data_IF_047438611502
#
_entry.id   IF_047438611502
#
_cell.length_a   1.000
_cell.length_b   1.000
_cell.length_c   1.000
_cell.angle_alpha   90.00
_cell.angle_beta   90.00
_cell.angle_gamma   90.00
#
_symmetry.space_group_name_H-M   'P 1'
#
loop_
_entity.id
_entity.type
_entity.pdbx_description
1 polymer ?
#
# COMPACT_ATOMS: atom_id res chain seq x y z
N UNK A 1 12.33 -3.66 14.42
CA UNK A 1 11.74 -2.84 13.53
C UNK A 1 12.66 -2.05 12.62
N UNK A 2 14.35 -1.97 12.50
CA UNK A 2 15.02 -0.52 12.32
C UNK A 2 15.58 -1.19 10.31
N UNK A 3 15.47 -2.69 10.15
CA UNK A 3 16.02 -2.83 8.82
C UNK A 3 14.99 -2.63 7.73
N UNK A 4 13.60 -2.42 7.35
CA UNK A 4 13.39 -2.35 6.52
C UNK A 4 12.94 -0.48 6.22
N UNK A 5 13.10 0.21 6.82
CA UNK A 5 13.54 1.46 6.43
C UNK A 5 14.83 1.51 6.24
N UNK A 6 15.85 1.04 6.79
CA UNK A 6 17.14 1.36 6.21
C UNK A 6 17.38 0.79 5.10
N UNK A 7 16.82 -0.17 4.85
CA UNK A 7 17.61 -1.12 3.38
C UNK A 7 16.87 -0.02 1.80
N UNK A 8 15.79 1.09 2.10
CA UNK A 8 15.71 1.58 0.65
C UNK A 8 17.13 2.72 0.98
N UNK A 9 17.86 2.86 1.79
CA UNK A 9 18.55 3.92 2.01
C UNK A 9 20.63 3.60 1.89
N UNK A 10 20.92 3.17 1.84
CA UNK A 10 22.50 2.83 1.97
C UNK A 10 22.68 1.06 1.22
N UNK A 11 23.33 1.02 0.36
CA UNK A 11 24.12 -0.39 -0.56
C UNK A 11 25.52 -0.88 0.92
N UNK A 12 25.54 -2.01 0.94
CA UNK A 12 26.27 -3.76 0.16
C UNK A 12 26.27 -4.81 0.91
N UNK A 13 25.94 -5.39 0.19
CA UNK A 13 25.85 -6.95 -0.35
C UNK A 13 26.47 -8.04 0.80
N UNK A 14 25.59 -9.18 0.60
CA UNK A 14 25.61 -10.53 1.33
C UNK A 14 25.53 -11.66 0.15
N UNK A 15 26.92 -12.37 0.16
CA UNK A 15 27.54 -13.70 -0.70
C UNK A 15 26.52 -14.81 -0.40
N UNK A 16 25.84 -15.93 -1.12
CA UNK A 16 25.59 -16.90 -0.95
C UNK A 16 25.97 -18.23 -0.79
N UNK A 17 25.39 -18.96 0.68
CA UNK A 17 26.55 -20.31 0.56
C UNK A 17 25.41 -21.48 -0.14
N UNK A 18 26.30 -22.58 -0.61
CA UNK A 18 26.21 -23.94 -0.85
C UNK A 18 25.27 -24.81 0.47
N UNK A 19 24.09 -25.34 -0.35
CA UNK A 19 23.43 -26.55 0.67
C UNK A 19 24.03 -27.97 1.02
N UNK A 20 24.46 -28.21 2.56
CA UNK A 20 24.71 -29.41 3.00
C UNK A 20 23.29 -29.96 3.74
N UNK A 21 22.87 -31.17 3.06
CA UNK A 21 21.65 -32.14 3.68
C UNK A 21 22.18 -32.62 5.01
N UNK A 22 21.83 -32.86 6.11
CA UNK A 22 22.11 -34.10 6.43
C UNK A 22 20.54 -33.96 7.72
N UNK A 23 20.51 -35.47 8.12
CA UNK A 23 19.57 -35.97 8.95
C UNK A 23 19.42 -36.14 9.56
N UNK A 24 18.45 -35.37 10.68
CA UNK A 24 18.39 -35.38 12.48
C UNK A 24 17.67 -36.26 12.93
N UNK A 25 17.33 -37.18 14.17
CA UNK A 25 16.34 -37.53 15.02
C UNK A 25 16.14 -36.66 16.26
N UNK A 26 14.80 -36.67 16.34
CA UNK A 26 14.03 -35.88 17.69
C UNK A 26 14.61 -36.54 18.85
N UNK A 27 15.50 -35.40 19.64
CA UNK A 27 15.57 -34.76 20.89
C UNK A 27 14.08 -34.41 21.35
N UNK A 28 13.75 -34.19 22.33
CA UNK A 28 13.04 -33.00 22.99
C UNK A 28 13.07 -31.99 22.69
N UNK A 29 12.95 -31.54 21.94
CA UNK A 29 13.17 -30.19 21.35
C UNK A 29 13.14 -28.64 22.63
N UNK A 30 14.55 -28.48 22.77
CA UNK A 30 14.53 -27.35 23.46
C UNK A 30 14.05 -26.50 22.86
N UNK A 31 12.94 -25.27 23.91
CA UNK A 31 11.88 -24.55 23.21
C UNK A 31 12.64 -23.08 22.54
N UNK A 32 12.56 -22.61 21.57
CA UNK A 32 13.64 -22.30 20.75
C UNK A 32 13.76 -21.11 21.08
N UNK A 33 15.43 -20.68 20.80
CA UNK A 33 15.62 -19.37 21.68
C UNK A 33 14.75 -17.97 20.95
N UNK A 34 14.71 -16.77 22.14
CA UNK A 34 14.61 -15.92 21.29
C UNK A 34 15.72 -14.83 20.48
N UNK A 35 15.29 -14.68 18.97
CA UNK A 35 16.05 -13.73 18.63
C UNK A 35 16.70 -12.25 18.64
N UNK A 36 17.32 -11.50 18.69
CA UNK A 36 17.43 -10.08 18.67
C UNK A 36 15.83 -9.59 18.17
N UNK A 37 15.29 -9.62 17.18
CA UNK A 37 14.36 -9.67 16.45
C UNK A 37 12.61 -10.04 17.34
N UNK A 38 12.92 -10.81 17.80
CA UNK A 38 11.71 -11.39 18.97
C UNK A 38 11.74 -10.65 20.31
N UNK A 39 12.91 -10.43 20.85
CA UNK A 39 13.19 -9.35 21.45
C UNK A 39 12.81 -7.75 21.79
N UNK A 40 13.10 -7.76 20.61
CA UNK A 40 12.86 -5.85 19.89
C UNK A 40 10.63 -5.68 20.13
N UNK A 41 10.16 -6.71 19.57
CA UNK A 41 9.02 -6.88 19.19
C UNK A 41 8.22 -6.84 20.82
N UNK A 42 8.99 -8.28 21.66
CA UNK A 42 8.36 -8.71 23.28
C UNK A 42 8.08 -7.36 23.87
N UNK A 43 9.64 -6.42 23.53
CA UNK A 43 9.61 -4.85 24.70
C UNK A 43 8.53 -3.91 23.98
N UNK A 44 8.84 -3.83 22.95
CA UNK A 44 7.44 -2.79 22.48
C UNK A 44 6.01 -2.81 23.02
N UNK A 45 5.73 -4.63 22.93
CA UNK A 45 4.62 -4.96 23.58
C UNK A 45 4.24 -4.64 25.12
N UNK A 46 5.49 -5.05 26.44
CA UNK A 46 5.29 -4.88 27.18
C UNK A 46 5.22 -3.02 27.53
N UNK A 47 5.79 -2.42 26.81
CA UNK A 47 5.91 -1.02 27.24
C UNK A 47 4.19 -0.86 26.75
N UNK A 48 3.59 -0.94 26.09
CA UNK A 48 2.22 -0.50 26.00
C UNK A 48 1.17 -1.64 27.41
N UNK A 49 1.62 -2.49 27.34
CA UNK A 49 0.64 -3.57 28.39
C UNK A 49 1.48 -3.29 29.54
N UNK A 50 2.05 -2.03 29.45
CA UNK A 50 2.54 -1.70 31.31
C UNK A 50 0.96 -0.60 31.60
N UNK A 51 0.35 -0.25 30.56
CA UNK A 51 -1.07 0.68 31.08
C UNK A 51 -2.41 -0.02 31.18
N UNK A 52 -1.86 -1.43 31.58
CA UNK A 52 -3.14 -2.51 31.86
C UNK A 52 -2.64 -3.14 32.79
N UNK A 53 -3.69 -3.75 33.12
CA UNK A 53 -3.82 -4.39 34.66
C UNK A 53 -3.18 -5.74 34.34
N UNK A 54 -2.69 -6.33 35.73
CA UNK A 54 -1.76 -7.69 35.49
C UNK A 54 -2.73 -8.81 34.56
N UNK A 55 -3.94 -8.48 35.10
CA UNK A 55 -5.44 -9.55 34.36
C UNK A 55 -5.25 -9.38 32.78
N UNK A 56 -5.34 -8.03 32.78
CA UNK A 56 -5.59 -8.02 30.95
C UNK A 56 -4.56 -7.75 30.44
N UNK A 57 -3.29 -7.85 30.81
CA UNK A 57 -1.92 -8.30 29.97
C UNK A 57 -2.20 -9.89 29.74
N UNK A 58 -3.28 -10.53 30.25
CA UNK A 58 -3.28 -11.90 29.69
C UNK A 58 -4.37 -11.69 28.93
N UNK A 59 -4.87 -10.94 28.61
CA UNK A 59 -6.00 -10.82 27.50
C UNK A 59 -5.81 -10.94 25.97
N UNK A 60 -6.24 -11.72 25.54
CA UNK A 60 -6.43 -11.73 24.10
C UNK A 60 -6.85 -10.34 23.21
N UNK A 61 -7.88 -9.55 23.54
CA UNK A 61 -8.71 -8.70 22.88
C UNK A 61 -7.63 -7.07 23.26
N UNK A 62 -7.38 -7.13 23.88
CA UNK A 62 -6.23 -6.22 24.95
C UNK A 62 -4.78 -6.70 24.20
N UNK A 63 -3.98 -7.30 24.51
CA UNK A 63 -3.03 -8.35 23.21
C UNK A 63 -2.73 -7.45 21.47
N UNK A 64 -4.54 -8.03 20.95
CA UNK A 64 -4.92 -7.32 20.08
C UNK A 64 -4.85 -5.68 19.80
N UNK A 65 -5.35 -5.61 20.74
CA UNK A 65 -5.47 -3.54 20.25
C UNK A 65 -4.02 -3.05 20.95
N UNK A 66 -3.20 -3.72 22.02
CA UNK A 66 -1.92 -3.13 21.82
C UNK A 66 -1.48 -3.19 20.74
N UNK A 67 -1.33 -4.08 19.82
CA UNK A 67 -0.69 -4.43 18.50
C UNK A 67 -1.06 -2.86 17.54
N UNK A 68 -2.02 -2.63 17.46
CA UNK A 68 -2.98 -1.75 16.81
C UNK A 68 -1.59 -0.23 17.51
N UNK A 69 -1.62 -0.32 18.77
CA UNK A 69 -1.50 0.93 19.44
C UNK A 69 -0.01 0.97 18.82
N UNK A 70 0.73 -0.15 19.44
CA UNK A 70 1.89 0.33 18.56
C UNK A 70 2.10 0.81 17.12
N UNK A 71 1.68 -0.40 16.07
CA UNK A 71 2.03 0.63 14.35
C UNK A 71 0.81 2.20 14.59
N UNK A 72 0.01 2.37 15.19
CA UNK A 72 -0.68 4.00 15.22
C UNK A 72 0.81 4.50 15.84
N UNK A 73 1.20 4.44 16.84
CA UNK A 73 2.27 5.33 17.45
C UNK A 73 3.53 5.22 16.28
N UNK A 74 3.58 4.22 15.43
CA UNK A 74 4.99 4.20 14.88
C UNK A 74 4.42 5.07 13.00
N UNK A 75 3.40 5.15 13.16
CA UNK A 75 2.49 5.38 11.60
C UNK A 75 2.72 6.99 12.12
N UNK A 76 2.09 7.49 13.35
CA UNK A 76 2.53 8.93 13.41
C UNK A 76 4.01 9.43 13.43
N UNK A 77 4.99 8.75 14.27
CA UNK A 77 6.39 8.72 14.11
C UNK A 77 7.18 8.35 12.60
N UNK A 78 6.54 8.31 12.06
CA UNK A 78 6.99 7.69 10.78
C UNK A 78 7.17 8.71 9.32
N UNK A 79 5.83 9.56 9.33
CA UNK A 79 4.89 9.54 8.47
C UNK A 79 5.04 11.31 8.88
N UNK A 80 5.44 11.98 9.58
CA UNK A 80 5.15 13.24 10.02
C UNK A 80 3.42 13.68 9.89
N UNK A 81 2.40 12.73 10.25
CA UNK A 81 1.50 13.49 9.90
C UNK A 81 1.14 14.72 10.98
N UNK A 82 0.80 15.96 9.92
CA UNK A 82 0.84 17.20 10.81
C UNK A 82 -0.84 17.51 10.99
N UNK A 83 -1.25 16.34 11.27
CA UNK A 83 -2.88 16.38 11.72
C UNK A 83 -3.16 17.37 13.57
N UNK A 84 -4.17 17.98 13.52
CA UNK A 84 -4.75 18.82 14.72
C UNK A 84 -5.02 17.33 15.44
N UNK A 85 -4.89 17.64 16.92
CA UNK A 85 -5.03 16.87 18.14
C UNK A 85 -6.85 15.82 17.61
N UNK A 86 -7.70 16.60 17.38
CA UNK A 86 -9.24 16.35 16.79
C UNK A 86 -8.79 15.33 16.32
N UNK A 87 -8.13 15.41 14.71
CA UNK A 87 -8.18 14.44 13.40
C UNK A 87 -7.36 12.90 14.50
N UNK A 88 -6.35 13.24 15.15
CA UNK A 88 -5.38 12.41 15.50
C UNK A 88 -6.42 11.48 16.73
N UNK A 89 -7.31 11.98 17.62
CA UNK A 89 -8.00 11.53 18.28
C UNK A 89 -9.13 10.32 16.99
N UNK A 90 -10.19 11.11 16.46
CA UNK A 90 -10.41 10.30 15.10
C UNK A 90 -9.29 9.51 14.04
N UNK A 91 -8.67 9.24 14.13
CA UNK A 91 -7.80 8.41 13.36
C UNK A 91 -7.60 7.40 14.22
N UNK A 92 -6.84 7.15 15.62
CA UNK A 92 -7.04 6.73 16.73
C UNK A 92 -8.30 5.92 16.93
N UNK A 93 -9.74 6.30 16.83
CA UNK A 93 -10.82 5.72 16.79
C UNK A 93 -10.95 4.44 15.68
N UNK A 94 -10.70 4.76 14.20
CA UNK A 94 -10.84 4.57 13.07
C UNK A 94 -9.95 3.98 13.16
N UNK A 95 -8.78 3.31 13.39
CA UNK A 95 -7.59 2.84 13.45
C UNK A 95 -7.71 1.32 14.73
N UNK A 96 -7.69 2.12 15.90
CA UNK A 96 -7.07 1.11 16.71
C UNK A 96 -9.00 0.73 17.70
N UNK A 97 -9.83 1.37 18.11
CA UNK A 97 -10.90 1.53 18.92
C UNK A 97 -11.94 0.48 17.68
N UNK A 98 -12.11 0.80 16.54
CA UNK A 98 -12.92 0.07 15.46
C UNK A 98 -12.82 -0.78 15.70
N UNK A 99 -13.41 -2.10 15.28
CA UNK A 99 -13.57 -3.44 15.50
C UNK A 99 -13.11 -3.74 13.57
N UNK A 100 -13.56 -3.02 12.59
CA UNK A 100 -13.13 -2.80 11.41
C UNK A 100 -12.74 -0.88 11.39
N UNK A 101 -12.30 -0.98 10.33
CA UNK A 101 -11.52 0.28 9.71
C UNK A 101 -12.90 0.95 9.17
N UNK A 102 -13.08 2.33 9.54
CA UNK A 102 -14.19 3.13 8.74
C UNK A 102 -13.55 4.01 7.20
N UNK A 103 -13.21 3.36 6.67
CA UNK A 103 -12.83 3.82 5.41
C UNK A 103 -13.47 5.24 5.00
N UNK A 104 -14.42 5.36 5.42
CA UNK A 104 -15.21 6.63 5.17
C UNK A 104 -15.14 7.85 5.89
N UNK A 105 -14.60 7.39 7.27
CA UNK A 105 -14.13 8.58 8.11
C UNK A 105 -12.80 8.77 7.87
N UNK A 106 -11.76 7.60 7.29
CA UNK A 106 -10.34 7.07 7.27
C UNK A 106 -10.06 8.74 6.30
N UNK A 107 -11.11 8.72 5.19
CA UNK A 107 -11.32 9.51 3.71
C UNK A 107 -11.48 10.72 4.23
N UNK A 108 -12.31 11.02 5.28
CA UNK A 108 -13.01 12.25 5.51
C UNK A 108 -11.92 13.45 6.65
N UNK A 109 -10.81 12.52 7.46
CA UNK A 109 -10.17 12.65 8.11
C UNK A 109 -9.08 13.91 6.95
N UNK A 110 -8.12 12.98 6.61
CA UNK A 110 -7.37 13.17 4.95
C UNK A 110 -7.91 14.03 3.47
N UNK A 111 -9.18 14.00 3.47
CA UNK A 111 -10.22 14.64 2.56
C UNK A 111 -9.40 16.22 1.89
N UNK A 112 -9.11 16.84 3.29
CA UNK A 112 -8.95 18.49 3.07
C UNK A 112 -7.10 18.66 2.99
N UNK A 113 -6.54 18.17 3.37
CA UNK A 113 -4.97 18.17 3.69
C UNK A 113 -3.78 17.07 2.54
N UNK A 114 -2.85 17.81 2.81
CA UNK A 114 -1.87 17.61 2.35
C UNK A 114 -1.43 15.92 2.65
N UNK A 115 -2.08 15.12 2.01
CA UNK A 115 -1.81 13.70 2.63
C UNK A 115 -0.40 12.78 2.25
N UNK A 116 0.86 13.23 3.65
CA UNK A 116 2.02 12.80 3.36
C UNK A 116 1.84 11.03 3.56
N UNK A 117 2.11 10.53 3.04
CA UNK A 117 2.85 8.82 3.36
C UNK A 117 4.07 8.44 2.80
N UNK A 118 5.26 8.61 3.09
CA UNK A 118 6.80 8.91 2.49
C UNK A 118 7.15 6.85 2.11
N UNK A 119 6.42 6.25 3.29
CA UNK A 119 6.93 4.77 2.59
C UNK A 119 5.66 4.20 1.52
N UNK A 120 4.26 5.01 1.49
CA UNK A 120 3.90 5.06 0.02
C UNK A 120 4.42 5.80 -0.90
N UNK A 121 5.12 7.22 -0.73
CA UNK A 121 5.32 7.84 -2.22
C UNK A 121 6.98 7.15 -3.02
N UNK A 122 7.91 6.22 -2.01
CA UNK A 122 8.74 5.90 -2.29
C UNK A 122 8.53 4.59 -2.75
N UNK A 123 7.57 3.55 -2.08
CA UNK A 123 6.87 2.63 -2.98
C UNK A 123 6.54 3.10 -4.89
N UNK A 124 6.37 4.03 -4.76
CA UNK A 124 5.34 4.58 -5.73
C UNK A 124 6.78 5.12 -6.54
N UNK A 125 7.54 5.58 -6.20
CA UNK A 125 9.22 5.90 -7.03
C UNK A 125 9.50 4.88 -7.68
N UNK A 126 9.59 3.71 -6.67
CA UNK A 126 10.47 2.74 -7.07
C UNK A 126 9.43 1.69 -8.27
N UNK A 127 8.32 2.07 -7.85
CA UNK A 127 7.18 1.37 -9.30
C UNK A 127 7.12 1.99 -10.23
N UNK A 128 7.82 3.33 -10.56
CA UNK A 128 7.81 4.02 -11.77
C UNK A 128 9.62 3.92 -12.06
N UNK A 129 10.58 3.83 -11.44
CA UNK A 129 12.06 3.51 -11.27
C UNK A 129 11.75 1.87 -12.83
N UNK A 130 11.13 1.25 -12.31
CA UNK A 130 11.57 -0.31 -12.72
C UNK A 130 9.86 -0.47 -13.64
N UNK A 131 9.26 0.14 -13.97
CA UNK A 131 7.96 -0.27 -14.26
C UNK A 131 6.91 -1.25 -13.96
N UNK A 132 7.21 -1.42 -12.71
CA UNK A 132 6.27 -2.59 -12.41
C UNK A 132 5.73 -1.90 -11.31
N UNK A 133 4.23 -2.26 -11.82
CA UNK A 133 3.00 -1.84 -10.67
C UNK A 133 2.34 -3.06 -10.22
N UNK A 134 2.69 -3.55 -9.02
CA UNK A 134 1.96 -4.90 -8.25
C UNK A 134 0.52 -4.39 -7.93
N UNK A 135 -0.02 -5.40 -7.92
CA UNK A 135 -1.78 -5.06 -7.75
C UNK A 135 -2.22 -3.83 -7.24
N UNK A 136 -1.53 -3.28 -5.92
CA UNK A 136 -2.14 -2.12 -5.44
C UNK A 136 -1.98 -1.12 -5.95
N UNK A 137 -0.88 -1.12 -7.22
CA UNK A 137 -0.31 0.16 -7.86
C UNK A 137 -0.67 0.18 -8.99
N UNK A 138 -1.82 -0.42 -9.44
CA UNK A 138 -1.87 -0.94 -10.98
C UNK A 138 -2.67 0.33 -11.54
N UNK A 139 -3.28 0.94 -10.72
CA UNK A 139 -4.22 2.24 -11.08
C UNK A 139 -2.85 3.34 -11.08
N UNK A 140 -2.13 3.24 -11.10
CA UNK A 140 -1.20 4.43 -11.42
C UNK A 140 -0.84 4.10 -13.10
N UNK A 141 -0.67 2.99 -13.60
CA UNK A 141 -0.72 2.89 -15.10
C UNK A 141 -1.92 3.42 -16.15
N UNK A 142 -2.74 4.03 -15.14
CA UNK A 142 -3.79 4.72 -16.16
C UNK A 142 -3.75 6.39 -15.83
N UNK A 143 -2.21 6.67 -16.03
CA UNK A 143 -1.78 8.38 -15.67
C UNK A 143 -2.25 8.91 -16.73
N UNK A 144 -3.21 10.00 -16.94
CA UNK A 144 -3.63 10.53 -18.06
C UNK A 144 -2.37 11.33 -19.01
N UNK A 145 -2.64 10.86 -20.46
CA UNK A 145 -1.25 11.86 -21.58
C UNK A 145 -2.46 12.33 -22.76
N UNK A 146 -1.26 13.14 -22.82
CA UNK A 146 -2.18 13.57 -24.41
C UNK A 146 -2.51 12.71 -25.28
N UNK A 147 -3.20 12.45 -26.16
CA UNK A 147 -3.76 11.93 -27.22
C UNK A 147 -2.64 12.06 -28.38
N UNK A 148 -2.15 10.95 -29.25
CA UNK A 148 -1.07 10.85 -30.01
C UNK A 148 -1.56 10.89 -31.46
N UNK A 149 -3.66 10.58 -31.33
CA UNK A 149 -4.09 10.70 -32.95
C UNK A 149 -4.96 11.01 -32.66
N UNK A 150 -6.05 11.48 -33.65
CA UNK A 150 -6.78 12.58 -33.73
C UNK A 150 -8.52 11.54 -33.50
N UNK A 151 -8.58 10.22 -33.56
CA UNK A 151 -9.15 9.18 -32.98
C UNK A 151 -9.32 9.08 -31.55
N UNK A 152 -8.12 9.40 -30.50
CA UNK A 152 -7.65 9.53 -29.36
C UNK A 152 -8.83 10.72 -28.86
N UNK A 153 -7.70 11.79 -29.49
CA UNK A 153 -8.41 12.83 -29.62
C UNK A 153 -10.14 13.14 -29.48
N UNK A 154 -10.75 12.67 -30.11
CA UNK A 154 -12.13 13.01 -30.14
C UNK A 154 -12.82 12.50 -28.97
N UNK A 155 -12.61 11.52 -28.88
CA UNK A 155 -12.86 10.73 -27.36
C UNK A 155 -11.93 10.91 -25.85
N UNK A 156 -11.10 11.65 -25.67
CA UNK A 156 -11.09 12.43 -24.50
C UNK A 156 -11.60 13.41 -24.49
N UNK A 157 -11.46 14.23 -25.27
CA UNK A 157 -12.05 15.90 -25.41
C UNK A 157 -13.92 15.61 -25.20
N UNK A 158 -14.59 16.31 -24.03
CA UNK A 158 -15.93 16.70 -24.30
C UNK A 158 -16.55 16.81 -25.95
N UNK A 159 -17.80 15.73 -25.92
CA UNK A 159 -18.57 16.61 -26.94
C UNK A 159 -19.43 17.67 -27.83
N UNK A 160 -19.25 18.49 -25.59
CA UNK A 160 -19.59 20.42 -25.92
C UNK A 160 -18.62 20.78 -26.49
N UNK A 161 -17.11 20.62 -25.94
CA UNK A 161 -16.29 21.13 -26.59
C UNK A 161 -15.50 20.69 -28.12
N UNK A 162 -16.07 19.72 -28.35
CA UNK A 162 -15.87 19.36 -29.85
C UNK A 162 -16.86 20.60 -30.83
N UNK A 163 -18.28 20.49 -30.53
CA UNK A 163 -19.30 21.26 -30.88
C UNK A 163 -19.13 23.07 -31.00
N UNK A 164 -18.40 23.19 -29.74
CA UNK A 164 -17.94 25.13 -29.49
C UNK A 164 -16.91 25.19 -30.68
N UNK A 165 -15.93 24.40 -30.60
CA UNK A 165 -15.23 24.88 -32.14
C UNK A 165 -15.49 24.90 -33.46
N UNK A 166 -16.23 23.37 -33.62
CA UNK A 166 -17.25 23.46 -35.07
C UNK A 166 -18.11 24.68 -35.17
N UNK A 167 -18.90 25.36 -34.03
CA UNK A 167 -19.43 26.36 -34.34
C UNK A 167 -19.07 27.82 -35.09
N UNK A 168 -17.26 27.87 -34.25
CA UNK A 168 -16.38 28.86 -34.56
C UNK A 168 -15.83 28.93 -36.39
N UNK A 169 -16.08 27.84 -36.14
CA UNK A 169 -15.45 27.68 -37.95
C UNK A 169 -16.76 27.24 -38.89
N UNK A 170 -17.81 26.50 -38.75
CA UNK A 170 -19.11 26.56 -39.60
C UNK A 170 -20.43 27.73 -39.37
N UNK A 171 -20.31 27.70 -40.15
CA UNK A 171 -21.63 28.66 -40.35
C UNK A 171 -23.09 27.89 -40.17
N UNK A 172 -22.44 26.75 -40.59
CA UNK A 172 -23.96 25.38 -40.67
C UNK A 172 -24.68 25.14 -39.12
N UNK A 173 -25.61 24.81 -39.17
CA UNK A 173 -25.63 23.58 -37.97
C UNK A 173 -25.17 22.51 -37.65
N UNK A 174 -24.62 22.38 -36.65
CA UNK A 174 -23.87 21.62 -35.90
C UNK A 174 -24.99 20.31 -35.29
N UNK A 175 -24.38 18.72 -35.91
CA UNK A 175 -25.12 17.97 -35.22
C UNK A 175 -25.00 17.69 -33.65
N UNK A 176 -26.39 16.65 -33.53
CA UNK A 176 -26.20 16.73 -32.08
C UNK A 176 -25.92 15.61 -31.82
N UNK A 177 -25.82 14.64 -32.06
CA UNK A 177 -25.51 12.82 -32.01
C UNK A 177 -24.46 12.70 -32.05
N UNK A 178 -22.92 12.52 -31.01
CA UNK A 178 -21.85 12.15 -30.84
C UNK A 178 -21.19 11.18 -32.22
N UNK A 179 -22.03 10.59 -32.72
CA UNK A 179 -20.64 10.11 -34.17
C UNK A 179 -21.01 10.77 -34.92
N UNK A 180 -22.27 11.65 -35.41
CA UNK A 180 -22.23 12.57 -36.74
C UNK A 180 -21.13 14.20 -36.02
N UNK A 181 -21.02 13.80 -35.15
CA UNK A 181 -19.87 14.72 -34.39
C UNK A 181 -18.77 14.67 -34.64
N UNK A 182 -18.16 13.78 -34.80
CA UNK A 182 -16.92 13.25 -34.50
C UNK A 182 -16.35 13.15 -36.51
N UNK A 183 -17.36 12.74 -36.65
CA UNK A 183 -17.42 12.38 -38.53
C UNK A 183 -16.95 13.88 -39.29
N UNK A 184 -18.05 15.30 -38.58
CA UNK A 184 -17.76 16.20 -39.06
C UNK A 184 -16.79 16.68 -38.49
N UNK A 185 -16.21 16.45 -37.39
CA UNK A 185 -15.16 16.94 -36.83
C UNK A 185 -13.49 16.36 -37.99
N UNK A 186 -13.73 15.80 -38.02
CA UNK A 186 -12.31 14.78 -38.59
C UNK A 186 -12.62 15.07 -40.17
N UNK A 187 -13.47 15.79 -40.59
CA UNK A 187 -13.51 16.31 -41.67
C UNK A 187 -12.88 17.76 -42.12
N UNK A 188 -13.05 18.55 -40.82
CA UNK A 188 -12.13 19.94 -40.76
C UNK A 188 -11.60 20.56 -40.10
N UNK A 189 -11.30 19.62 -38.93
CA UNK A 189 -9.62 19.95 -37.59
C UNK A 189 -8.60 18.53 -37.98
N UNK A 190 -7.50 19.13 -37.80
CA UNK A 190 -6.26 18.10 -37.17
C UNK A 190 -6.27 17.95 -35.67
N UNK A 191 -5.27 16.86 -35.74
CA UNK A 191 -4.88 16.78 -34.25
C UNK A 191 -4.16 18.77 -33.68
N UNK A 192 -3.68 18.94 -34.53
CA UNK A 192 -2.77 20.32 -34.48
C UNK A 192 -3.67 21.13 -33.66
N UNK A 193 -5.05 21.11 -34.77
CA UNK A 193 -6.06 22.53 -34.78
C UNK A 193 -6.82 22.25 -32.92
N UNK A 194 -6.61 20.98 -32.37
CA UNK A 194 -7.22 20.57 -31.36
C UNK A 194 -5.99 20.94 -30.06
N UNK A 195 -5.08 21.50 -30.14
CA UNK A 195 -3.56 21.05 -29.00
C UNK A 195 -4.93 21.86 -27.54
N UNK A 196 -4.85 23.16 -28.01
CA UNK A 196 -5.69 24.25 -26.84
C UNK A 196 -6.53 23.36 -25.85
N UNK A 197 -7.57 22.42 -26.60
CA UNK A 197 -8.54 21.92 -25.92
C UNK A 197 -8.03 20.91 -25.27
N UNK A 198 -7.25 20.16 -26.14
CA UNK A 198 -6.45 18.87 -25.35
C UNK A 198 -5.54 19.00 -24.12
N UNK A 199 -4.95 20.53 -23.93
CA UNK A 199 -4.25 20.64 -22.90
C UNK A 199 -5.37 21.42 -21.75
N UNK A 200 -6.22 21.86 -22.11
CA UNK A 200 -7.35 22.26 -20.56
C UNK A 200 -7.90 20.64 -21.09
N UNK A 201 -8.45 20.10 -21.34
CA UNK A 201 -8.55 18.36 -20.69
C UNK A 201 -7.86 17.73 -19.96
N UNK A 202 -6.61 18.25 -20.54
CA UNK A 202 -5.84 17.16 -19.94
C UNK A 202 -5.44 17.46 -18.50
N UNK A 203 -5.28 18.94 -17.93
CA UNK A 203 -5.23 19.31 -16.56
C UNK A 203 -6.79 19.06 -16.18
N UNK A 204 -8.01 19.22 -16.63
CA UNK A 204 -8.91 18.53 -15.52
C UNK A 204 -9.28 17.16 -15.33
N UNK A 205 -8.38 16.19 -16.33
CA UNK A 205 -8.51 14.54 -15.95
C UNK A 205 -7.18 14.51 -15.05
N UNK A 206 -6.44 15.09 -15.63
CA UNK A 206 -5.45 15.23 -14.05
C UNK A 206 -5.42 15.14 -12.92
N UNK A 207 -6.29 16.39 -12.29
CA UNK A 207 -6.80 16.88 -11.33
C UNK A 207 -8.14 15.68 -10.78
N UNK A 208 -8.64 14.97 -11.87
CA UNK A 208 -9.44 13.59 -11.31
C UNK A 208 -8.71 12.86 -10.53
N UNK A 209 -7.58 12.63 -12.59
CA UNK A 209 -6.71 11.29 -11.56
C UNK A 209 -5.93 11.68 -10.04
N UNK A 210 -5.55 12.88 -10.12
CA UNK A 210 -4.59 12.94 -8.73
C UNK A 210 -5.73 12.86 -7.76
N UNK A 211 -6.71 13.10 -7.35
CA UNK A 211 -7.78 13.08 -6.57
C UNK A 211 -8.29 11.26 -6.34
N UNK A 212 -8.27 10.97 -7.38
CA UNK A 212 -8.33 9.14 -7.34
C UNK A 212 -6.92 8.48 -6.94
N UNK A 213 -6.50 9.12 -6.98
CA UNK A 213 -4.87 8.58 -6.21
C UNK A 213 -4.76 8.72 -5.01
N UNK A 214 -4.91 9.85 -4.48
CA UNK A 214 -5.04 10.25 -3.16
C UNK A 214 -6.27 9.34 -2.31
N UNK A 215 -7.35 8.68 -3.17
CA UNK A 215 -7.99 8.08 -2.58
C UNK A 215 -7.69 6.75 -2.49
N UNK A 216 -6.95 6.15 -3.41
CA UNK A 216 -6.25 5.16 -3.50
C UNK A 216 -5.63 4.68 -2.15
N UNK A 217 -4.39 6.27 -2.18
CA UNK A 217 -3.72 6.11 -1.18
C UNK A 217 -3.84 5.83 0.24
N UNK A 218 -5.00 7.01 0.57
CA UNK A 218 -5.59 6.56 1.92
C UNK A 218 -6.48 5.20 2.11
N UNK A 219 -6.92 4.65 1.07
CA UNK A 219 -7.80 3.22 1.12
C UNK A 219 -6.21 1.89 1.35
N UNK A 220 -5.19 2.20 0.66
CA UNK A 220 -3.93 1.29 0.78
C UNK A 220 -3.49 1.21 2.43
N UNK A 221 -3.37 2.54 2.81
CA UNK A 221 -3.18 2.79 4.00
C UNK A 221 -4.04 2.17 5.43
N UNK A 222 -5.17 2.37 5.22
CA UNK A 222 -6.22 1.54 6.32
C UNK A 222 -5.68 0.39 5.98
N UNK A 223 -5.78 -0.54 5.11
CA UNK A 223 -5.55 -2.21 4.60
C UNK A 223 -4.21 -2.70 5.51
N UNK A 224 -2.92 -1.85 4.68
CA UNK A 224 -1.99 -1.83 5.39
C UNK A 224 -1.34 -1.89 7.17
N UNK A 225 -2.18 -0.86 7.64
CA UNK A 225 -2.04 -0.92 8.43
C UNK A 225 -3.31 -2.11 10.04
N UNK A 226 -4.19 -2.54 9.41
CA UNK A 226 -4.89 -3.74 9.19
C UNK A 226 -3.84 -4.80 9.19
N UNK A 227 -3.41 -5.16 8.26
CA UNK A 227 -2.80 -6.13 7.99
C UNK A 227 -1.42 -6.54 8.89
N UNK A 228 -1.00 -5.03 9.02
CA UNK A 228 0.35 -5.37 10.06
C UNK A 228 0.13 -5.40 11.60
N UNK A 229 -1.07 -4.40 11.82
CA UNK A 229 -1.30 -4.91 13.29
C UNK A 229 -1.68 -6.50 13.41
N UNK A 230 -2.54 -6.86 12.60
CA UNK A 230 -2.63 -8.18 12.72
C UNK A 230 -1.47 -9.26 12.95
N UNK A 231 -0.34 -9.02 11.57
CA UNK A 231 0.48 -9.91 11.55
C UNK A 231 1.33 -9.48 12.80
N UNK A 232 1.63 -8.37 13.47
CA UNK A 232 2.48 -8.18 14.34
C UNK A 232 1.79 -8.95 15.83
N UNK A 233 0.52 -8.96 15.78
CA UNK A 233 -0.37 -9.56 16.70
C UNK A 233 0.04 -10.61 16.53
N UNK A 234 -0.51 -11.62 15.79
CA UNK A 234 0.34 -13.13 15.24
C UNK A 234 1.38 -13.62 16.03
N UNK A 235 2.33 -12.47 15.34
CA UNK A 235 3.84 -12.84 15.71
C UNK A 235 4.36 -12.76 17.02
N UNK A 236 3.49 -11.77 17.98
CA UNK A 236 3.66 -11.83 19.42
C UNK A 236 3.48 -13.23 19.68
N UNK A 237 1.77 -13.63 19.68
CA UNK A 237 1.35 -14.24 20.38
C UNK A 237 2.21 -15.83 20.14
N UNK A 238 2.81 -16.14 18.79
CA UNK A 238 2.41 -17.51 18.31
C UNK A 238 4.50 -17.53 18.77
N UNK A 239 5.20 -16.96 17.94
CA UNK A 239 6.27 -16.63 18.03
C UNK A 239 7.38 -16.09 19.52
N UNK A 240 6.56 -15.71 20.12
CA UNK A 240 7.15 -14.54 21.86
C UNK A 240 6.41 -15.57 22.87
N UNK A 241 5.16 -15.73 22.78
CA UNK A 241 4.08 -15.91 23.84
C UNK A 241 4.13 -17.70 23.90
N UNK A 242 4.20 -18.20 22.55
CA UNK A 242 3.42 -19.89 22.80
C UNK A 242 4.96 -20.33 22.33
N UNK A 243 5.26 -19.80 21.32
CA UNK A 243 6.84 -20.39 20.71
C UNK A 243 7.02 -21.90 20.58
N UNK A 244 6.32 -22.00 19.25
CA UNK A 244 5.87 -23.43 18.91
C UNK A 244 7.45 -23.09 18.18
N UNK A 245 7.92 -24.93 17.48
CA UNK A 245 8.65 -25.40 16.70
C UNK A 245 8.36 -25.13 15.78
N UNK A 246 7.55 -24.76 15.15
CA UNK A 246 7.03 -24.18 13.93
C UNK A 246 7.74 -23.28 13.51
N UNK A 247 8.61 -23.06 12.52
CA UNK A 247 8.41 -21.67 11.49
C UNK A 247 7.88 -21.24 11.24
N UNK A 248 7.97 -19.59 11.32
CA UNK A 248 6.29 -18.86 10.13
C UNK A 248 6.95 -19.03 8.80
N UNK A 249 5.99 -18.86 7.98
CA UNK A 249 6.04 -18.95 6.38
C UNK A 249 5.01 -17.65 6.46
N UNK A 250 5.41 -17.37 5.21
CA UNK A 250 4.14 -16.35 4.48
C UNK A 250 3.39 -16.65 3.65
N UNK A 251 2.51 -16.48 4.29
CA UNK A 251 0.71 -16.71 3.53
C UNK A 251 0.50 -15.44 2.46
N UNK A 252 0.94 -15.89 1.45
CA UNK A 252 0.56 -14.81 -0.05
C UNK A 252 -0.78 -15.46 -0.93
N UNK A 253 -2.01 -15.28 -0.35
CA UNK A 253 -2.90 -15.63 -1.53
C UNK A 253 -2.76 -15.89 -2.94
N UNK A 254 -2.80 -17.30 -3.45
CA UNK A 254 -2.24 -17.24 -5.01
C UNK A 254 -3.02 -16.95 -5.90
N UNK A 255 -3.97 -15.76 -5.64
CA UNK A 255 -4.21 -15.03 -6.56
C UNK A 255 -3.74 -13.71 -6.68
N UNK A 256 -1.95 -13.96 -6.51
CA UNK A 256 -1.74 -12.58 -6.14
C UNK A 256 -0.66 -13.11 -7.82
N UNK A 257 -0.37 -11.81 -8.33
CA UNK A 257 0.18 -11.68 -9.73
C UNK A 257 1.34 -11.74 -9.50
N UNK A 258 2.14 -11.72 -10.92
CA UNK A 258 3.68 -11.98 -11.23
C UNK A 258 4.75 -10.94 -10.41
N UNK A 259 3.91 -9.66 -11.19
CA UNK A 259 4.16 -8.53 -10.86
C UNK A 259 4.63 -7.66 -9.37
N UNK A 260 3.72 -8.68 -8.62
CA UNK A 260 3.91 -8.41 -6.69
C UNK A 260 5.55 -9.13 -6.26
N UNK A 261 5.51 -10.61 -6.94
CA UNK A 261 7.13 -10.98 -6.61
C UNK A 261 7.98 -10.66 -7.71
N UNK A 262 7.85 -9.97 -8.89
CA UNK A 262 9.05 -9.12 -9.55
C UNK A 262 8.92 -8.06 -8.57
N UNK A 263 8.00 -7.37 -7.81
CA UNK A 263 8.41 -6.09 -7.37
C UNK A 263 9.07 -6.56 -5.98
N UNK A 264 8.83 -7.04 -5.01
CA UNK A 264 9.34 -7.93 -4.27
C UNK A 264 11.01 -8.04 -4.41
N UNK A 265 11.23 -9.12 -5.88
CA UNK A 265 12.84 -9.67 -5.80
C UNK A 265 13.21 -7.80 -6.06
N UNK A 266 12.85 -7.14 -6.83
CA UNK A 266 13.58 -5.93 -7.39
C UNK A 266 13.85 -5.02 -5.97
N UNK A 267 13.03 -5.05 -5.47
CA UNK A 267 12.76 -4.11 -4.05
C UNK A 267 13.68 -4.82 -3.43
N UNK A 268 14.02 -5.76 -3.51
CA UNK A 268 15.37 -6.80 -2.51
C UNK A 268 14.41 -6.93 -1.06
N UNK A 269 12.86 -7.24 -1.03
CA UNK A 269 12.68 -7.54 -0.20
C UNK A 269 12.26 -8.99 0.77
N UNK A 270 12.84 -9.05 1.76
CA UNK A 270 12.37 -10.26 2.52
C UNK A 270 11.97 -9.89 3.86
N UNK A 271 11.01 -10.74 4.43
CA UNK A 271 10.78 -11.07 5.76
C UNK A 271 11.97 -11.98 6.82
N UNK A 272 12.30 -12.58 5.72
CA UNK A 272 13.35 -14.15 6.48
C UNK A 272 14.80 -13.85 6.38
N UNK A 273 15.33 -14.42 7.12
CA UNK A 273 17.14 -14.84 7.13
C UNK A 273 17.01 -15.58 6.68
N UNK A 274 18.67 -16.05 5.90
CA UNK A 274 19.31 -17.43 5.60
C UNK A 274 18.48 -18.90 6.83
N UNK A 275 18.09 -18.79 7.60
CA UNK A 275 17.81 -19.66 8.66
C UNK A 275 16.69 -19.86 8.75
N UNK A 276 15.83 -19.04 8.02
CA UNK A 276 13.94 -19.44 8.11
C UNK A 276 13.46 -18.59 9.21
N UNK A 277 14.36 -17.16 10.30
CA UNK A 277 13.81 -16.37 11.21
C UNK A 277 13.17 -15.28 10.40
N UNK A 278 12.21 -14.94 11.25
CA UNK A 278 11.55 -13.38 10.74
C UNK A 278 12.45 -12.24 11.34
N UNK A 279 12.78 -11.74 10.43
CA UNK A 279 13.24 -10.38 10.22
C UNK A 279 12.84 -8.72 10.32
N UNK A 280 11.88 -9.22 9.69
CA UNK A 280 10.44 -7.96 9.98
C UNK A 280 8.97 -8.51 9.45
N UNK A 281 8.42 -7.97 10.17
CA UNK A 281 6.69 -8.41 10.21
C UNK A 281 6.01 -7.79 8.76
N UNK A 282 5.50 -8.69 8.08
CA UNK A 282 4.64 -8.31 6.53
C UNK A 282 3.19 -7.45 7.51
N UNK A 283 2.95 -6.18 6.09
CA UNK A 283 2.82 -6.14 4.79
C UNK A 283 4.98 -5.82 4.86
N UNK A 284 5.14 -6.20 3.71
CA UNK A 284 6.41 -5.88 3.47
C UNK A 284 6.63 -4.24 2.43
N UNK A 285 5.22 -4.04 1.74
CA UNK A 285 4.90 -2.86 1.23
C UNK A 285 3.55 -2.16 0.97
N UNK A 286 3.08 -1.11 1.13
CA UNK A 286 1.55 -0.49 1.07
C UNK A 286 1.12 -1.51 -0.08
N UNK A 287 0.08 -2.40 0.35
CA UNK A 287 -0.80 -2.93 -0.54
C UNK A 287 -0.35 -4.24 -0.54
N UNK A 288 0.47 -4.94 0.13
CA UNK A 288 1.13 -6.04 0.13
C UNK A 288 -0.19 -6.53 1.38
N UNK A 289 -0.83 -7.71 1.01
CA UNK A 289 -1.65 -8.44 1.79
C UNK A 289 -1.20 -9.56 2.39
N UNK A 290 0.02 -10.43 2.38
CA UNK A 290 1.13 -11.11 3.18
C UNK A 290 0.46 -11.35 4.50
N UNK A 291 0.23 -12.28 5.05
CA UNK A 291 -0.04 -12.68 6.02
C UNK A 291 1.28 -13.46 6.64
N UNK A 292 1.61 -13.54 8.15
CA UNK A 292 2.31 -14.93 9.00
C UNK A 292 1.40 -15.99 9.13
N UNK A 293 1.58 -17.12 8.82
CA UNK A 293 1.56 -18.45 9.29
C UNK A 293 2.51 -19.35 10.06
N UNK A 294 2.03 -19.53 11.05
CA UNK A 294 2.92 -20.64 12.14
C UNK A 294 2.70 -22.22 11.76
N UNK A 295 1.85 -22.13 10.82
CA UNK A 295 1.31 -23.84 10.12
C UNK A 295 0.33 -24.28 10.94
N UNK A 296 -0.66 -23.56 11.86
CA UNK A 296 -1.97 -24.09 11.90
C UNK A 296 -3.00 -23.82 10.74
N UNK A 297 -2.77 -24.72 10.02
CA UNK A 297 -4.07 -24.94 9.39
C UNK A 297 -4.73 -26.62 9.90
N UNK A 298 -6.37 -25.75 10.19
CA UNK A 298 -7.07 -27.00 11.04
C UNK A 298 -6.87 -28.32 11.57
#
# INVERSE_FOLDING_TARGET
MLSFIKRLFGVKEASLPEANNDFYQEQPEKMPELTEFDVIVKTLFEQHLSAYSAVDRHNHHIRQRVSREIVFSQLLRSNGFSLSEDKKERLYNTLVEASNIDYQELHAIFLLEDFKWDIFDNCREHCDEYQIYPYAYKFLENKPTLPTNLESALLFVRVAQLRAMLKEKLSQKIPTRKEEVYLLFAQHFTLEDMKEILEERLVEVTEQFERSVKWQKISILGQWFHYYSNNLFDYYLHRIVHRPLVKPKLDISESMFIEDLEFIKKAELSCFDENGNLTSIPPLFPGDYSRINYGNYY
#
